data_IF_730044577439
#
_entry.id   IF_730044577439
#
_cell.length_a   1.000
_cell.length_b   1.000
_cell.length_c   1.000
_cell.angle_alpha   90.00
_cell.angle_beta   90.00
_cell.angle_gamma   90.00
#
_symmetry.space_group_name_H-M   'P 1'
#
loop_
_entity.id
_entity.type
_entity.pdbx_description
1 polymer ?
#
# COMPACT_ATOMS: atom_id res chain seq x y z
N UNK A 1 -9.01 3.01 11.32
CA UNK A 1 -10.11 4.29 10.64
C UNK A 1 -11.24 3.71 10.23
N UNK A 2 -12.08 4.29 10.45
CA UNK A 2 -13.72 3.82 9.96
C UNK A 2 -13.89 4.43 8.45
N UNK A 3 -14.20 3.57 7.91
CA UNK A 3 -14.30 3.93 6.11
C UNK A 3 -15.26 5.30 6.31
N UNK A 4 -15.45 5.88 5.23
CA UNK A 4 -16.20 7.53 4.71
C UNK A 4 -17.52 6.94 4.45
N UNK A 5 -17.43 5.82 2.75
CA UNK A 5 -18.47 5.42 2.71
C UNK A 5 -18.22 3.58 2.51
N UNK A 6 -19.08 2.90 2.35
CA UNK A 6 -19.12 1.72 2.09
C UNK A 6 -17.92 1.28 0.64
N UNK A 7 -17.60 0.37 0.87
CA UNK A 7 -16.40 -0.15 -0.19
C UNK A 7 -16.81 -0.16 -1.43
N UNK A 8 -16.19 0.48 -2.63
CA UNK A 8 -16.23 0.14 -4.13
C UNK A 8 -16.89 -1.19 -4.52
N UNK A 9 -17.53 -1.25 -4.58
CA UNK A 9 -18.22 -2.80 -4.77
C UNK A 9 -18.45 -3.18 -6.42
N UNK A 10 -18.93 -2.14 -7.12
CA UNK A 10 -20.46 -2.07 -8.15
C UNK A 10 -19.39 -2.11 -9.43
N UNK A 11 -18.11 -1.50 -9.09
CA UNK A 11 -17.27 -1.15 -10.06
C UNK A 11 -15.44 -1.09 -10.04
N UNK A 12 -14.94 -0.86 -11.29
CA UNK A 12 -13.54 -1.63 -11.29
C UNK A 12 -12.83 0.06 -10.26
N UNK A 13 -11.92 -0.31 -9.73
CA UNK A 13 -11.67 0.78 -8.68
C UNK A 13 -10.45 1.40 -9.90
N UNK A 14 -9.97 0.87 -10.72
CA UNK A 14 -8.69 1.52 -11.45
C UNK A 14 -9.38 2.13 -13.00
N UNK A 15 -10.67 1.36 -13.64
CA UNK A 15 -10.95 1.94 -14.98
C UNK A 15 -12.42 2.26 -14.96
N UNK A 16 -13.23 2.39 -13.50
CA UNK A 16 -14.45 2.20 -14.12
C UNK A 16 -15.32 1.68 -14.38
N UNK A 17 -14.99 0.55 -14.80
CA UNK A 17 -16.00 -0.94 -15.73
C UNK A 17 -16.89 -1.70 -14.90
N UNK A 18 -17.82 -2.02 -14.94
CA UNK A 18 -18.35 -2.77 -14.20
C UNK A 18 -18.55 -4.36 -14.24
N UNK A 19 -17.89 -4.59 -14.95
CA UNK A 19 -17.66 -6.09 -16.13
C UNK A 19 -16.49 -7.25 -14.89
N UNK A 20 -16.83 -8.32 -14.78
CA UNK A 20 -15.81 -9.10 -14.67
C UNK A 20 -14.93 -9.00 -13.00
N UNK A 21 -16.13 -8.62 -12.20
CA UNK A 21 -15.52 -7.95 -11.20
C UNK A 21 -14.72 -8.87 -9.64
N UNK A 22 -13.74 -8.52 -9.51
CA UNK A 22 -12.41 -9.49 -8.37
C UNK A 22 -11.72 -8.78 -7.64
N UNK A 23 -11.79 -8.85 -5.94
CA UNK A 23 -11.22 -8.71 -5.04
C UNK A 23 -9.39 -8.44 -5.49
N UNK A 24 -8.77 -7.34 -5.14
CA UNK A 24 -7.68 -7.80 -5.10
C UNK A 24 -6.77 -7.75 -4.06
N UNK A 25 -6.33 -8.54 -3.70
CA UNK A 25 -5.05 -8.95 -2.60
C UNK A 25 -4.32 -8.15 -2.71
N UNK A 26 -4.43 -7.44 -1.02
CA UNK A 26 -3.86 -6.86 0.14
C UNK A 26 -2.33 -6.99 -0.05
N UNK A 27 -1.75 -8.23 0.05
CA UNK A 27 -0.68 -8.96 -0.04
C UNK A 27 -0.61 -10.01 -1.22
N UNK A 28 0.07 -10.00 -1.94
CA UNK A 28 0.05 -11.04 -2.93
C UNK A 28 0.32 -12.12 -2.78
N UNK A 29 -0.70 -13.43 -2.70
CA UNK A 29 -0.42 -14.65 -2.81
C UNK A 29 0.36 -15.62 -3.04
N UNK A 30 1.40 -14.87 -4.18
CA UNK A 30 2.51 -15.70 -4.90
C UNK A 30 3.67 -14.74 -3.98
N UNK A 31 3.63 -14.22 -3.70
CA UNK A 31 4.80 -13.40 -2.69
C UNK A 31 4.97 -14.42 -1.43
N UNK A 32 3.62 -14.47 -0.56
CA UNK A 32 3.10 -14.76 0.55
C UNK A 32 3.75 -16.50 0.14
N UNK A 33 3.57 -16.77 -0.57
CA UNK A 33 3.57 -18.72 -0.77
C UNK A 33 5.32 -18.94 -0.98
N UNK A 34 5.96 -17.67 -1.87
CA UNK A 34 7.45 -17.54 -2.04
C UNK A 34 8.09 -17.38 -0.72
N UNK A 35 7.50 -16.58 0.47
CA UNK A 35 8.03 -16.22 1.84
C UNK A 35 8.26 -17.68 2.42
N UNK A 36 6.48 -18.21 2.56
CA UNK A 36 6.28 -18.97 3.51
C UNK A 36 5.43 -20.36 3.21
N UNK A 37 5.81 -20.95 2.12
CA UNK A 37 5.21 -22.20 1.31
C UNK A 37 3.46 -22.12 1.70
N UNK A 38 2.63 -23.17 2.09
CA UNK A 38 1.33 -23.29 1.99
C UNK A 38 1.01 -23.08 3.63
N UNK A 39 1.69 -22.62 4.16
CA UNK A 39 1.53 -22.52 5.26
C UNK A 39 0.56 -21.51 6.20
N UNK A 40 -0.38 -21.83 7.64
CA UNK A 40 -0.86 -21.17 8.11
C UNK A 40 -0.26 -19.77 8.70
N UNK A 41 -0.72 -18.72 8.50
CA UNK A 41 0.10 -17.49 8.62
C UNK A 41 -0.94 -16.36 9.58
N UNK A 42 -0.30 -15.09 10.11
CA UNK A 42 -1.16 -14.65 10.75
C UNK A 42 -0.43 -13.16 9.98
N UNK A 43 -1.75 -11.80 10.01
CA UNK A 43 -1.67 -11.06 8.95
C UNK A 43 -1.84 -9.80 10.28
N UNK A 44 -1.40 -8.95 10.63
CA UNK A 44 -1.27 -7.89 11.61
C UNK A 44 -1.57 -6.11 10.72
N UNK A 45 -2.82 -5.53 11.92
CA UNK A 45 -2.91 -3.95 11.07
C UNK A 45 -2.28 -3.27 12.66
N UNK A 46 -0.96 -2.49 12.32
CA UNK A 46 -1.01 -1.73 13.47
C UNK A 46 -2.29 -0.98 14.77
N UNK A 47 -2.33 -1.60 15.86
CA UNK A 47 -3.25 -1.02 16.71
C UNK A 47 -4.82 -2.16 16.55
N UNK A 48 -4.42 -3.14 16.15
CA UNK A 48 -5.74 -4.26 15.33
C UNK A 48 -5.28 -5.53 16.35
N UNK A 49 -5.95 -6.03 16.46
CA UNK A 49 -5.91 -7.96 17.10
C UNK A 49 -5.56 -8.64 15.16
N UNK A 50 -4.27 -9.79 15.68
CA UNK A 50 -3.71 -10.52 14.14
C UNK A 50 -4.63 -11.40 14.15
N UNK A 51 -4.88 -11.92 12.67
CA UNK A 51 -6.00 -12.55 12.20
C UNK A 51 -5.27 -13.87 11.61
N UNK A 52 -5.57 -15.07 11.74
CA UNK A 52 -5.35 -15.91 11.14
C UNK A 52 -5.84 -16.57 10.12
N UNK A 53 -4.87 -16.39 8.67
CA UNK A 53 -5.36 -16.62 7.42
C UNK A 53 -4.59 -18.02 7.13
N UNK A 54 -5.06 -19.27 6.92
CA UNK A 54 -5.38 -20.67 6.33
C UNK A 54 -3.99 -21.00 5.47
N UNK A 55 -4.21 -20.06 4.60
CA UNK A 55 -3.68 -20.04 3.34
C UNK A 55 -3.18 -18.67 2.46
N UNK A 56 -1.91 -18.69 2.00
CA UNK A 56 -1.92 -17.07 1.15
C UNK A 56 -3.25 -16.73 0.27
N UNK A 57 -3.94 -17.90 -0.13
CA UNK A 57 -5.37 -17.17 -1.15
C UNK A 57 -6.22 -17.13 -0.21
N UNK A 58 -6.88 -16.92 1.05
CA UNK A 58 -7.47 -16.35 1.94
C UNK A 58 -7.59 -15.16 1.83
N UNK A 59 -9.53 -15.14 1.94
CA UNK A 59 -10.05 -14.02 1.63
C UNK A 59 -9.66 -12.83 2.56
N UNK A 60 -9.14 -13.15 3.51
CA UNK A 60 -8.74 -12.00 5.12
C UNK A 60 -7.68 -11.31 3.63
N UNK A 61 -7.03 -11.64 2.93
CA UNK A 61 -5.52 -11.04 2.09
C UNK A 61 -6.68 -10.15 1.06
N UNK A 62 -7.74 -10.00 0.77
CA UNK A 62 -8.35 -9.41 -0.03
C UNK A 62 -9.04 -7.95 -0.01
N UNK A 63 -8.88 -6.89 -0.69
CA UNK A 63 -9.36 -6.14 -0.85
C UNK A 63 -11.10 -6.01 -0.69
N UNK A 64 -12.22 -5.67 -0.50
CA UNK A 64 -13.48 -5.53 -0.92
C UNK A 64 -13.71 -5.25 -1.52
N UNK A 65 -13.02 -3.83 -2.17
CA UNK A 65 -12.93 -2.92 -3.25
C UNK A 65 -12.57 -4.00 -4.58
N UNK A 66 -13.32 -3.85 -5.64
CA UNK A 66 -13.18 -4.28 -6.58
C UNK A 66 -12.56 -3.77 -8.21
N UNK A 67 -11.56 -4.74 -8.90
CA UNK A 67 -10.71 -4.50 -9.83
C UNK A 67 -11.56 -5.68 -11.72
N UNK A 68 -11.79 -4.42 -12.50
CA UNK A 68 -12.15 -5.46 -13.18
C UNK A 68 -10.94 -6.80 -13.90
N UNK A 69 -11.64 -8.14 -14.60
CA UNK A 69 -10.41 -8.78 -15.03
C UNK A 69 -9.93 -8.29 -15.87
N UNK A 70 -9.76 -7.19 -16.94
CA UNK A 70 -8.86 -6.05 -17.47
C UNK A 70 -7.52 -5.70 -16.89
N UNK A 71 -8.07 -4.92 -15.87
CA UNK A 71 -6.99 -4.07 -15.06
C UNK A 71 -6.47 -5.55 -14.51
N UNK A 72 -7.17 -6.14 -13.15
CA UNK A 72 -6.36 -7.38 -12.37
C UNK A 72 -5.28 -8.44 -13.09
N UNK A 73 -5.63 -8.22 -14.70
CA UNK A 73 -4.41 -9.40 -15.20
C UNK A 73 -3.64 -8.21 -15.98
N UNK A 74 -4.34 -7.98 -17.49
CA UNK A 74 -4.06 -7.73 -18.37
C UNK A 74 -2.94 -6.48 -17.84
N UNK A 75 -3.52 -4.74 -17.15
CA UNK A 75 -2.91 -4.11 -17.42
C UNK A 75 -1.71 -4.00 -16.52
N UNK A 76 -2.25 -4.39 -15.46
CA UNK A 76 -1.40 -4.53 -14.02
C UNK A 76 -0.29 -5.67 -14.02
N UNK A 77 0.06 -6.74 -15.33
CA UNK A 77 0.74 -7.60 -14.90
C UNK A 77 1.86 -7.31 -14.84
N UNK A 78 2.62 -6.21 -15.90
CA UNK A 78 3.76 -6.09 -15.70
C UNK A 78 3.90 -5.17 -14.48
N UNK A 79 3.52 -4.40 -13.83
CA UNK A 79 3.70 -4.10 -12.29
C UNK A 79 3.88 -5.33 -11.57
N UNK A 80 2.95 -6.06 -11.43
CA UNK A 80 2.63 -7.43 -10.60
C UNK A 80 3.81 -8.24 -10.63
N UNK A 81 4.80 -8.43 -11.93
CA UNK A 81 6.06 -8.83 -12.22
C UNK A 81 7.08 -8.39 -11.64
N UNK A 82 7.04 -6.89 -11.88
CA UNK A 82 7.86 -6.04 -11.59
C UNK A 82 8.40 -5.70 -9.93
N UNK A 83 7.33 -5.71 -9.36
CA UNK A 83 7.18 -5.87 -7.77
C UNK A 83 7.92 -7.50 -7.54
N UNK A 84 7.96 -8.54 -7.78
CA UNK A 84 8.52 -9.51 -7.77
C UNK A 84 9.60 -9.53 -7.81
N UNK A 85 9.90 -9.24 -9.09
CA UNK A 85 11.51 -9.33 -8.97
C UNK A 85 11.99 -8.13 -7.95
N UNK A 86 11.56 -7.07 -7.89
CA UNK A 86 11.82 -6.14 -6.94
C UNK A 86 12.10 -6.77 -4.90
N UNK A 87 11.03 -7.27 -4.89
CA UNK A 87 10.72 -7.98 -3.72
C UNK A 87 11.81 -8.54 -3.61
N UNK A 88 12.33 -10.12 -4.30
CA UNK A 88 12.87 -11.13 -4.22
C UNK A 88 13.94 -10.33 -3.86
N UNK A 89 14.84 -9.07 -4.55
CA UNK A 89 16.14 -8.63 -4.33
C UNK A 89 16.65 -8.21 -2.78
N UNK A 90 15.44 -7.35 -2.69
CA UNK A 90 15.26 -6.63 -1.50
C UNK A 90 15.36 -7.68 -0.29
N UNK A 91 14.18 -8.82 -0.42
CA UNK A 91 14.72 -10.31 0.23
C UNK A 91 16.08 -10.75 0.89
N UNK A 92 16.62 -10.56 -0.52
CA UNK A 92 17.97 -11.24 -0.65
C UNK A 92 19.05 -10.57 0.07
N UNK A 93 19.11 -9.29 -0.06
CA UNK A 93 19.82 -8.03 0.17
C UNK A 93 20.18 -7.92 2.16
N UNK A 94 18.23 -8.42 2.79
CA UNK A 94 18.18 -8.41 3.68
C UNK A 94 18.95 -10.44 4.21
N UNK A 95 18.34 -11.10 3.94
CA UNK A 95 18.90 -12.07 3.80
C UNK A 95 20.61 -12.26 4.08
N UNK A 96 21.39 -11.32 3.58
CA UNK A 96 22.72 -11.22 3.39
C UNK A 96 23.73 -10.23 4.64
N UNK A 97 22.25 -9.74 5.31
CA UNK A 97 23.13 -8.91 6.24
C UNK A 97 22.77 -7.47 5.86
N UNK A 98 22.32 -7.37 4.29
CA UNK A 98 22.99 -5.87 3.85
C UNK A 98 21.00 -5.21 4.05
N UNK A 99 21.13 -3.50 4.38
CA UNK A 99 19.96 -2.88 4.19
C UNK A 99 19.41 -3.35 2.65
N UNK A 100 18.22 -3.80 2.79
CA UNK A 100 17.00 -4.03 2.07
C UNK A 100 16.73 -2.67 1.01
N UNK A 101 16.71 -1.25 1.33
CA UNK A 101 16.88 0.15 0.65
C UNK A 101 17.41 -0.13 -0.52
N UNK A 102 18.70 -0.89 -0.23
CA UNK A 102 19.83 -0.92 -1.35
C UNK A 102 19.01 -1.42 -2.62
N UNK A 103 17.97 -2.36 -2.27
CA UNK A 103 17.14 -2.36 -3.72
C UNK A 103 16.77 -1.28 -4.76
N UNK A 104 17.08 -0.32 -4.10
CA UNK A 104 17.08 1.12 -5.33
C UNK A 104 18.47 1.47 -6.10
N UNK A 105 19.48 0.93 -5.74
CA UNK A 105 20.94 0.95 -5.69
C UNK A 105 20.88 0.05 -7.40
N UNK A 106 20.28 -0.72 -7.77
CA UNK A 106 20.02 -1.86 -8.70
C UNK A 106 19.56 -1.56 -10.04
N UNK A 107 20.61 -0.89 -11.04
CA UNK A 107 20.05 -0.59 -11.77
C UNK A 107 19.09 -0.68 -12.76
N UNK A 108 18.45 -1.74 -12.08
CA UNK A 108 17.11 -2.10 -12.97
C UNK A 108 16.11 -1.60 -11.97
N UNK A 109 15.82 -1.13 -10.98
CA UNK A 109 14.85 -0.07 -10.08
C UNK A 109 15.37 0.95 -9.72
N UNK A 110 16.56 1.59 -10.26
CA UNK A 110 16.68 3.09 -9.94
C UNK A 110 16.04 4.16 -11.47
N UNK A 111 16.07 5.11 -11.54
CA UNK A 111 15.77 6.12 -12.21
C UNK A 111 16.03 5.34 -13.89
N UNK A 112 17.33 4.91 -13.95
CA UNK A 112 18.35 4.59 -14.92
C UNK A 112 17.24 3.23 -15.79
N UNK A 113 16.49 2.51 -14.94
CA UNK A 113 16.05 1.10 -15.26
C UNK A 113 14.06 1.38 -16.15
N UNK A 114 13.80 2.58 -16.80
CA UNK A 114 12.89 2.68 -17.40
C UNK A 114 12.09 1.94 -17.23
N UNK A 115 10.77 2.00 -17.57
CA UNK A 115 9.90 0.99 -17.70
C UNK A 115 9.65 0.04 -16.35
N UNK A 116 10.95 -1.02 -16.45
CA UNK A 116 11.06 -1.82 -14.80
C UNK A 116 10.40 -0.91 -13.96
N UNK A 117 11.69 0.32 -13.79
CA UNK A 117 11.32 0.74 -12.49
C UNK A 117 9.85 1.53 -11.99
N UNK A 118 9.35 1.93 -13.26
CA UNK A 118 8.03 2.34 -13.02
C UNK A 118 7.11 1.45 -12.60
N UNK A 119 7.12 0.73 -13.28
CA UNK A 119 6.05 -0.53 -13.03
C UNK A 119 6.13 -1.00 -11.69
N UNK A 120 7.41 -1.02 -10.76
CA UNK A 120 7.22 -1.19 -9.07
C UNK A 120 6.41 0.00 -8.38
N UNK A 121 6.55 0.91 -9.18
CA UNK A 121 5.47 2.57 -8.67
C UNK A 121 4.36 1.63 -9.08
N UNK A 122 3.93 1.28 -10.41
CA UNK A 122 3.01 1.34 -11.15
C UNK A 122 1.72 0.08 -9.72
N UNK A 123 2.75 -0.99 -9.27
CA UNK A 123 2.18 -1.54 -8.15
C UNK A 123 1.77 -1.31 -7.09
N UNK A 124 2.63 -0.30 -6.29
CA UNK A 124 1.87 0.77 -5.18
C UNK A 124 0.86 1.57 -5.18
N UNK A 125 1.26 2.24 -6.70
CA UNK A 125 -0.57 3.25 -7.23
C UNK A 125 -1.72 1.97 -7.45
N UNK A 126 -1.69 0.99 -7.90
CA UNK A 126 -2.60 0.09 -7.58
C UNK A 126 -3.23 -0.40 -6.48
N UNK A 127 -1.88 -0.56 -4.92
CA UNK A 127 -2.40 -1.24 -3.62
C UNK A 127 -3.53 0.19 -3.36
N UNK A 128 -2.77 1.05 -3.37
CA UNK A 128 -3.36 2.90 -2.90
C UNK A 128 -4.83 3.05 -3.46
N UNK A 129 -5.01 2.76 -4.90
CA UNK A 129 -6.01 3.24 -5.70
C UNK A 129 -7.28 2.24 -4.53
N UNK A 130 -6.83 1.06 -4.15
CA UNK A 130 -7.84 0.19 -3.72
C UNK A 130 -8.08 0.22 -2.24
N UNK A 131 -7.08 0.78 -1.47
CA UNK A 131 -6.85 1.22 -0.28
C UNK A 131 -8.04 2.66 -0.37
N UNK A 132 -7.67 3.43 -0.98
CA UNK A 132 -8.80 4.99 -1.43
C UNK A 132 -10.46 4.00 -1.10
N UNK A 133 -10.37 3.28 -2.50
CA UNK A 133 -11.66 2.47 -2.85
C UNK A 133 -12.36 1.67 -1.93
N UNK A 134 -11.62 1.01 -1.53
CA UNK A 134 -12.12 0.16 0.42
C UNK A 134 -12.22 1.24 1.49
N UNK A 135 -12.52 2.58 1.24
CA UNK A 135 -12.89 3.37 1.53
C UNK A 135 -14.02 4.05 1.93
N UNK A 136 -14.66 3.76 0.55
CA UNK A 136 -15.29 4.59 -0.53
C UNK A 136 -14.96 5.75 -0.82
N UNK A 137 -13.81 5.79 -0.95
CA UNK A 137 -13.06 7.22 -2.32
C UNK A 137 -13.72 6.71 -3.68
N UNK A 138 -14.17 7.38 -4.25
CA UNK A 138 -14.72 7.14 -5.60
C UNK A 138 -12.72 7.05 -6.49
N UNK A 139 -12.85 7.11 -7.96
CA UNK A 139 -11.53 6.81 -8.66
C UNK A 139 -11.17 8.62 -8.73
N UNK A 140 -9.46 8.48 -7.89
CA UNK A 140 -8.89 9.20 -8.49
C UNK A 140 -7.62 9.40 -9.34
N UNK A 141 -8.40 9.75 -10.84
CA UNK A 141 -7.60 9.41 -12.24
C UNK A 141 -6.23 9.78 -12.49
N UNK A 142 -5.58 10.62 -11.72
CA UNK A 142 -4.05 10.61 -12.31
C UNK A 142 -3.32 9.38 -11.75
N UNK A 143 -4.11 8.61 -10.02
CA UNK A 143 -2.95 7.59 -9.83
C UNK A 143 -3.79 6.26 -10.43
N UNK A 144 -4.71 6.00 -11.00
CA UNK A 144 -5.21 5.23 -11.46
C UNK A 144 -4.87 4.94 -13.39
N UNK A 145 -4.61 5.64 -13.89
CA UNK A 145 -4.04 5.97 -15.03
C UNK A 145 -2.24 5.63 -14.89
N UNK A 146 -1.93 6.24 -13.87
CA UNK A 146 -0.47 5.71 -13.64
C UNK A 146 -0.33 4.08 -13.06
N UNK A 147 -1.23 3.76 -12.83
CA UNK A 147 -1.05 2.39 -12.02
C UNK A 147 -1.32 1.24 -13.38
N UNK A 148 -2.01 1.75 -14.31
CA UNK A 148 -2.87 0.86 -15.43
C UNK A 148 -2.07 1.24 -16.81
N UNK A 149 -0.65 1.87 -16.77
CA UNK A 149 -0.08 2.41 -17.26
C UNK A 149 -0.29 3.35 -18.52
N UNK A 150 -1.53 4.08 -18.67
CA UNK A 150 -2.31 4.93 -19.26
C UNK A 150 -1.27 6.25 -19.24
N UNK A 151 -0.43 6.72 -17.95
CA UNK A 151 0.35 8.05 -17.87
C UNK A 151 1.77 6.99 -17.29
N UNK A 152 2.88 7.62 -17.27
CA UNK A 152 4.05 7.35 -16.87
C UNK A 152 4.27 8.71 -15.77
N UNK A 153 3.60 9.24 -15.38
CA UNK A 153 3.84 10.05 -13.95
C UNK A 153 3.39 9.39 -12.42
N UNK A 154 4.80 9.25 -12.34
CA UNK A 154 4.81 8.74 -10.79
C UNK A 154 4.20 9.87 -9.48
N UNK A 155 3.19 9.23 -9.01
CA UNK A 155 2.62 9.52 -8.01
C UNK A 155 3.26 9.32 -6.42
N UNK A 156 4.00 8.15 -6.37
CA UNK A 156 4.20 7.07 -5.23
C UNK A 156 5.68 7.77 -4.83
N UNK A 157 5.86 7.85 -3.28
CA UNK A 157 6.92 7.30 -2.77
C UNK A 157 7.09 6.75 -2.06
N UNK A 158 8.73 5.29 -2.24
CA UNK A 158 8.55 4.23 -1.96
C UNK A 158 9.80 4.40 -0.96
N UNK A 159 9.68 3.89 0.24
CA UNK A 159 10.59 3.20 1.22
C UNK A 159 10.70 1.85 1.63
N UNK A 160 11.98 0.92 1.92
CA UNK A 160 12.06 -0.31 1.77
C UNK A 160 12.86 -0.15 3.17
N UNK A 161 12.20 -0.90 3.94
CA UNK A 161 12.86 -1.38 5.48
C UNK A 161 12.98 -2.49 5.91
N UNK A 162 13.56 -2.88 6.96
CA UNK A 162 13.66 -4.25 7.88
C UNK A 162 12.36 -3.85 8.78
N UNK A 163 11.71 -4.85 8.21
CA UNK A 163 10.23 -5.01 9.47
C UNK A 163 10.49 -5.19 10.68
N UNK A 164 10.33 -3.91 11.84
CA UNK A 164 10.29 -3.67 13.32
C UNK A 164 9.31 -4.94 14.12
N UNK A 165 7.89 -4.93 13.43
CA UNK A 165 7.06 -6.20 13.86
C UNK A 165 7.28 -7.32 14.12
N UNK A 166 7.76 -7.91 12.65
CA UNK A 166 8.32 -9.30 12.57
C UNK A 166 9.80 -9.18 13.24
N UNK A 167 10.33 -8.51 13.62
CA UNK A 167 11.87 -8.85 14.33
C UNK A 167 11.01 -8.91 15.97
N UNK A 168 10.09 -8.26 16.37
CA UNK A 168 9.77 -7.90 17.20
C UNK A 168 8.96 -9.51 18.04
N UNK A 169 8.73 -10.16 16.34
CA UNK A 169 7.36 -11.83 16.57
C UNK A 169 9.02 -12.46 16.85
N UNK A 170 9.95 -12.73 15.89
CA UNK A 170 10.67 -13.57 15.87
C UNK A 170 11.19 -13.39 17.44
N UNK A 171 12.21 -12.63 17.91
CA UNK A 171 12.45 -12.49 19.03
C UNK A 171 11.62 -12.88 20.23
N UNK A 172 10.28 -13.08 20.23
CA UNK A 172 9.40 -13.73 20.63
C UNK A 172 8.90 -15.26 20.84
N UNK A 173 9.41 -15.86 19.81
CA UNK A 173 9.27 -17.06 19.44
C UNK A 173 8.17 -16.77 18.84
N UNK A 174 7.15 -16.04 18.50
CA UNK A 174 5.74 -16.54 18.83
C UNK A 174 5.03 -16.68 17.12
N UNK A 175 5.85 -16.51 16.04
CA UNK A 175 4.97 -16.29 14.87
C UNK A 175 6.58 -16.80 13.94
N UNK A 176 6.26 -17.62 12.84
CA UNK A 176 7.34 -17.82 11.92
C UNK A 176 7.33 -16.88 10.66
N UNK A 177 5.36 -17.19 10.53
CA UNK A 177 4.70 -16.73 8.94
C UNK A 177 3.85 -15.52 9.27
N UNK A 178 4.78 -14.56 9.08
CA UNK A 178 4.01 -12.88 9.35
C UNK A 178 3.68 -12.06 8.19
N UNK A 179 3.18 -11.76 7.98
CA UNK A 179 2.16 -10.44 7.19
C UNK A 179 1.78 -9.30 7.58
N UNK A 180 1.78 -8.08 6.91
CA UNK A 180 0.70 -7.19 7.37
C UNK A 180 0.91 -5.74 6.30
N UNK A 181 -0.13 -5.02 6.49
CA UNK A 181 -0.74 -3.72 6.23
C UNK A 181 -0.78 -2.84 6.86
N UNK A 182 -0.74 -1.69 6.22
CA UNK A 182 -0.95 -0.32 7.35
C UNK A 182 -2.35 0.37 7.09
N UNK A 183 -2.75 -0.12 6.28
CA UNK A 183 -4.31 0.46 5.69
C UNK A 183 -3.93 1.98 5.32
N UNK A 184 -4.98 2.49 4.81
CA UNK A 184 -5.04 3.78 4.28
C UNK A 184 -4.91 4.93 5.64
N UNK A 185 -3.82 5.67 5.61
CA UNK A 185 -3.82 6.71 6.57
C UNK A 185 -3.67 8.03 5.53
N UNK A 186 -4.08 8.96 6.33
CA UNK A 186 -4.09 10.16 5.73
C UNK A 186 -3.39 11.12 6.59
N UNK A 187 -2.11 12.35 6.05
CA UNK A 187 -1.71 13.11 6.74
C UNK A 187 -1.95 14.11 5.81
N UNK A 188 -1.78 15.75 6.16
CA UNK A 188 -2.48 17.14 6.32
C UNK A 188 -2.09 17.97 7.22
N UNK A 189 -2.07 19.16 6.58
CA UNK A 189 -1.64 20.66 6.89
C UNK A 189 -2.23 20.95 8.34
N UNK A 190 -1.23 20.85 9.42
CA UNK A 190 -2.18 21.11 10.86
C UNK A 190 -3.27 22.45 11.06
N UNK A 191 -2.61 23.17 10.08
CA UNK A 191 -3.06 24.47 10.31
C UNK A 191 -4.92 24.17 9.28
N UNK A 192 -4.87 24.39 7.89
CA UNK A 192 -6.15 24.50 6.96
C UNK A 192 -6.61 22.77 7.24
N UNK A 193 -5.60 21.55 7.94
CA UNK A 193 -6.22 20.67 7.70
C UNK A 193 -6.25 19.76 6.50
N UNK A 194 -5.76 20.85 4.90
CA UNK A 194 -6.31 19.82 3.99
C UNK A 194 -5.37 18.69 3.74
N UNK A 195 -5.90 17.57 3.29
CA UNK A 195 -4.91 16.27 2.74
C UNK A 195 -3.88 16.77 1.89
N UNK A 196 -2.67 16.26 2.51
CA UNK A 196 -1.53 16.22 2.23
C UNK A 196 -1.06 15.17 1.41
N UNK A 197 -1.01 13.78 2.35
CA UNK A 197 -0.77 12.49 1.45
C UNK A 197 -1.68 11.28 1.67
N UNK A 198 -1.75 10.43 1.29
CA UNK A 198 -2.03 9.18 1.57
C UNK A 198 -0.97 8.37 1.87
N UNK A 199 -0.81 7.39 2.94
CA UNK A 199 0.11 6.76 3.32
C UNK A 199 -0.39 5.37 3.56
N UNK A 200 0.40 4.27 3.30
CA UNK A 200 0.01 2.85 3.53
C UNK A 200 1.57 1.89 4.08
N UNK A 201 1.43 1.12 4.07
CA UNK A 201 2.60 -0.22 4.62
C UNK A 201 2.04 -1.43 3.77
N UNK A 202 3.22 -2.34 3.24
CA UNK A 202 2.92 -3.38 3.13
C UNK A 202 4.43 -4.59 3.48
N UNK A 203 3.84 -5.41 4.35
CA UNK A 203 4.95 -6.69 4.70
C UNK A 203 4.77 -7.79 4.59
N UNK A 204 5.90 -8.29 4.04
CA UNK A 204 6.05 -9.59 3.53
C UNK A 204 6.94 -10.34 4.23
N UNK A 205 7.04 -11.27 5.35
CA UNK A 205 8.16 -11.51 5.92
C UNK A 205 8.70 -10.36 6.48
N UNK A 206 10.20 -10.30 6.90
CA UNK A 206 11.12 -9.68 7.07
C UNK A 206 11.10 -8.24 6.47
N UNK A 207 10.88 -8.16 5.45
CA UNK A 207 10.68 -6.83 4.37
C UNK A 207 9.50 -5.93 4.73
N UNK A 208 9.60 -4.69 4.59
CA UNK A 208 8.69 -3.72 4.65
C UNK A 208 8.60 -2.54 4.06
N UNK A 209 7.63 -2.93 2.88
CA UNK A 209 7.46 -1.12 1.87
C UNK A 209 6.50 -0.53 2.45
N UNK A 210 7.19 0.89 2.70
CA UNK A 210 6.23 2.29 3.05
C UNK A 210 6.03 3.01 1.68
N UNK A 211 4.77 3.14 1.24
CA UNK A 211 4.12 4.05 0.27
C UNK A 211 3.57 4.97 0.25
N UNK A 212 3.99 6.12 -0.31
CA UNK A 212 3.19 7.25 -0.12
C UNK A 212 2.39 7.68 -1.23
N UNK A 213 1.49 8.53 -2.04
CA UNK A 213 1.35 9.55 -2.59
C UNK A 213 1.02 10.95 -2.23
N UNK A 214 1.46 12.20 -2.75
CA UNK A 214 1.44 13.31 -2.11
C UNK A 214 0.88 13.96 -2.93
N UNK A 215 -0.60 14.87 -2.28
CA UNK A 215 -0.87 15.84 -2.94
C UNK A 215 -0.12 17.14 -2.95
N UNK A 216 0.07 18.10 -4.30
CA UNK A 216 0.08 18.95 -4.22
C UNK A 216 -0.96 19.97 -4.67
N UNK A 217 -0.76 21.52 -4.36
CA UNK A 217 -2.04 22.12 -4.26
C UNK A 217 -2.89 22.20 -5.15
N UNK A 218 -2.68 21.63 -6.66
CA UNK A 218 -3.41 21.33 -7.80
C UNK A 218 -4.63 20.12 -7.51
N UNK A 219 -3.61 18.78 -7.03
CA UNK A 219 -4.45 17.53 -6.38
C UNK A 219 -5.10 17.95 -5.36
N UNK A 220 -4.59 18.73 -4.38
CA UNK A 220 -5.80 18.91 -3.13
C UNK A 220 -6.99 19.73 -3.28
N UNK A 221 -6.91 20.59 -4.60
CA UNK A 221 -7.74 21.34 -5.35
C UNK A 221 -8.56 20.57 -5.98
N UNK A 222 -8.00 19.56 -6.88
CA UNK A 222 -9.17 18.63 -7.77
C UNK A 222 -9.95 17.94 -7.09
N UNK A 223 -9.07 17.31 -5.74
CA UNK A 223 -9.86 16.11 -4.77
C UNK A 223 -11.11 17.03 -4.10
N UNK A 224 -10.38 18.30 -3.32
CA UNK A 224 -11.43 18.94 -3.21
C UNK A 224 -12.88 18.96 -3.89
N UNK A 225 -12.69 19.64 -5.57
CA UNK A 225 -14.17 19.69 -6.29
C UNK A 225 -14.32 18.58 -6.63
N UNK A 226 -13.64 17.72 -6.65
CA UNK A 226 -14.26 16.42 -7.76
C UNK A 226 -15.19 15.40 -6.72
N UNK A 227 -14.12 15.39 -4.77
CA UNK A 227 -14.59 14.23 -3.91
C UNK A 227 -14.76 15.04 -2.64
N UNK A 228 -15.69 16.48 -2.59
CA UNK A 228 -15.93 17.19 -1.80
C UNK A 228 -16.24 15.93 -0.05
N UNK A 229 -17.07 15.23 -0.30
CA UNK A 229 -17.55 14.62 0.82
C UNK A 229 -16.16 13.89 1.58
N UNK A 230 -15.43 13.57 0.54
CA UNK A 230 -14.05 12.69 0.57
C UNK A 230 -13.33 13.24 1.50
N UNK A 231 -13.34 14.36 0.68
CA UNK A 231 -12.09 15.54 1.18
C UNK A 231 -12.57 16.18 2.58
N UNK A 232 -13.40 16.31 2.76
CA UNK A 232 -14.11 16.74 4.24
C UNK A 232 -14.00 15.86 5.31
N UNK A 233 -14.15 14.30 4.16
CA UNK A 233 -13.56 12.97 5.42
C UNK A 233 -12.21 13.56 5.99
N UNK A 234 -11.63 13.80 5.14
CA UNK A 234 -10.12 13.38 5.36
C UNK A 234 -9.63 14.71 6.16
N UNK A 235 -9.99 15.96 6.52
CA UNK A 235 -10.08 17.09 7.30
C UNK A 235 -10.61 16.92 8.33
N UNK A 236 -11.95 15.86 8.63
CA UNK A 236 -12.50 15.40 10.07
C UNK A 236 -11.02 14.36 10.60
N UNK A 237 -10.67 13.30 9.77
CA UNK A 237 -9.43 12.25 10.18
C UNK A 237 -8.48 13.22 10.26
N UNK A 238 -7.81 14.00 9.79
CA UNK A 238 -6.28 14.77 10.26
C UNK A 238 -6.51 15.51 11.69
N UNK A 239 -8.12 15.85 11.61
CA UNK A 239 -8.44 16.77 13.09
C UNK A 239 -8.37 15.58 13.76
N UNK A 240 -8.81 14.64 14.05
CA UNK A 240 -8.99 13.56 15.20
C UNK A 240 -7.76 13.05 15.10
N UNK A 241 -6.57 12.90 14.34
CA UNK A 241 -5.61 12.36 14.75
C UNK A 241 -4.78 13.58 15.51
N UNK A 242 -4.71 14.77 15.23
CA UNK A 242 -4.39 15.88 15.75
C UNK A 242 -4.69 15.63 17.60
N UNK A 243 -5.74 15.49 17.47
CA UNK A 243 -6.31 15.38 19.04
C UNK A 243 -6.08 14.28 19.36
N UNK A 244 -5.90 13.19 18.67
CA UNK A 244 -5.27 11.52 19.14
C UNK A 244 -4.33 11.35 19.08
N UNK A 245 -3.03 11.52 19.12
CA UNK A 245 -1.76 11.20 18.17
C UNK A 245 -1.76 10.18 18.80
N UNK A 246 -1.45 9.15 17.15
CA UNK A 246 -0.26 7.85 17.41
C UNK A 246 0.38 7.58 18.33
N UNK A 247 0.20 6.59 18.76
CA UNK A 247 1.68 6.36 19.94
C UNK A 247 3.10 5.99 19.06
N UNK A 248 4.00 6.67 19.63
CA UNK A 248 5.73 6.12 18.83
C UNK A 248 5.66 5.15 18.49
N UNK A 249 5.33 3.49 19.07
CA UNK A 249 5.56 2.55 18.82
C UNK A 249 4.26 2.62 17.51
N UNK A 250 3.05 2.87 17.20
CA UNK A 250 2.18 2.86 16.01
C UNK A 250 2.87 3.57 14.83
N UNK A 251 3.61 5.10 15.21
CA UNK A 251 4.50 5.32 14.37
C UNK A 251 5.22 4.58 13.56
N UNK A 252 6.16 3.77 14.39
CA UNK A 252 7.36 3.24 14.15
C UNK A 252 6.61 1.89 13.27
N UNK A 253 5.85 1.39 13.44
CA UNK A 253 5.54 0.26 12.74
C UNK A 253 4.38 0.14 11.50
N UNK A 254 4.63 1.73 11.26
CA UNK A 254 3.99 2.63 10.37
C UNK A 254 4.80 2.79 9.39
N UNK A 255 5.95 2.81 9.55
CA UNK A 255 7.34 3.68 9.00
C UNK A 255 7.18 4.88 8.73
N UNK A 256 6.24 5.85 10.14
CA UNK A 256 6.14 7.65 10.44
C UNK A 256 6.71 8.18 11.12
N UNK A 257 8.66 7.73 10.76
CA UNK A 257 9.36 7.98 11.89
C UNK A 257 10.61 9.20 11.16
N UNK A 258 10.28 9.91 11.03
CA UNK A 258 11.31 11.18 10.59
C UNK A 258 12.64 10.87 9.78
N UNK A 259 13.01 9.64 9.31
CA UNK A 259 13.55 9.59 8.19
C UNK A 259 12.46 9.65 6.59
N UNK A 260 11.44 9.02 7.30
CA UNK A 260 10.66 8.76 6.01
C UNK A 260 9.30 9.68 5.55
N UNK A 261 9.87 10.90 6.72
CA UNK A 261 8.62 12.14 6.52
C UNK A 261 8.99 13.14 5.78
N UNK A 262 10.20 13.05 5.33
CA UNK A 262 11.12 14.36 4.46
C UNK A 262 10.67 14.23 3.21
#
# INVERSE_FOLDING_TARGET
MDPFAPPLTSQCCLCGSTEALSGEHKLKAAALRSEFGAQPMVIGRPGERYRHAQSPSSKQFHFSARICGTCNNARTQPADLAFDAFRALASDLLKTGKDPAKVHEDPRFNASGGTLYLDVFRYFAKLMCCHLAEMGATFYEPIADFAIGISDNNYVLLCVDADVAYRRLQENGAIHSYAAHGGLIVTGNPQSHAPEAFHSTLTIGPVRYCYRIHLNEVGQAQLQHEHPDFYEWCQRRIRHAMDNPMSDDDRELLGLNGANEK
#
